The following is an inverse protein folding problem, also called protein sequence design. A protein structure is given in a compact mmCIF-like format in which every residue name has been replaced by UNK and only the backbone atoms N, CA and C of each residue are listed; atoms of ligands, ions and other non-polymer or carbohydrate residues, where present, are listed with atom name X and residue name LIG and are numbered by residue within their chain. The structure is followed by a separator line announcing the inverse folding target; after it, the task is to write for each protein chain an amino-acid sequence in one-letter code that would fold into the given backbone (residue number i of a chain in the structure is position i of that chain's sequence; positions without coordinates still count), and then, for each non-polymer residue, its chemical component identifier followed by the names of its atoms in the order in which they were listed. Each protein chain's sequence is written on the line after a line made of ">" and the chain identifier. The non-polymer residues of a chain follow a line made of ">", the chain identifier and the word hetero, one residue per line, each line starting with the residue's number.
data_IF_784759305179
#
_entry.id   IF_784759305179
#
_cell.length_a   1.000
_cell.length_b   1.000
_cell.length_c   1.000
_cell.angle_alpha   90.00
_cell.angle_beta   90.00
_cell.angle_gamma   90.00
#
_symmetry.space_group_name_H-M   'P 1'
#
loop_
_entity.id
_entity.type
_entity.pdbx_description
1 polymer ?
#
# COMPACT_ATOMS: atom_id res chain seq x y z
N UNK A 1 7.43 -18.44 -12.75
CA UNK A 1 6.50 -18.73 -11.78
C UNK A 1 7.36 -18.27 -10.48
N UNK A 2 6.60 -17.30 -9.72
CA UNK A 2 7.72 -16.90 -8.27
C UNK A 2 7.10 -18.08 -7.65
N UNK A 3 8.29 -17.96 -6.19
CA UNK A 3 7.70 -18.88 -5.48
C UNK A 3 6.33 -18.18 -4.70
N UNK A 4 5.94 -19.73 -4.52
CA UNK A 4 4.53 -19.02 -3.21
C UNK A 4 4.72 -19.63 -1.91
N UNK A 5 4.62 -18.67 -0.98
CA UNK A 5 4.87 -19.12 0.58
C UNK A 5 3.53 -18.92 1.65
N UNK A 6 2.92 -19.98 1.83
CA UNK A 6 1.85 -20.13 2.50
C UNK A 6 0.90 -21.21 1.56
N UNK A 7 -0.08 -21.01 2.03
CA UNK A 7 -1.73 -21.54 1.14
C UNK A 7 -2.20 -20.45 -0.21
N UNK A 8 -1.26 -20.12 -0.36
CA UNK A 8 -2.08 -19.59 -1.66
C UNK A 8 -1.66 -20.41 -3.05
N UNK A 9 -2.45 -19.83 -3.65
CA UNK A 9 -2.41 -19.97 -5.29
C UNK A 9 -2.13 -19.39 -6.24
N UNK A 10 -2.07 -19.18 -7.57
CA UNK A 10 -1.81 -18.42 -8.67
C UNK A 10 -2.62 -17.80 -9.06
N UNK A 11 -4.08 -18.34 -8.52
CA UNK A 11 -5.13 -17.92 -8.94
C UNK A 11 -6.00 -16.58 -8.05
N UNK A 12 -5.61 -17.00 -7.22
CA UNK A 12 -5.60 -15.69 -6.25
C UNK A 12 -4.83 -14.61 -6.29
N UNK A 13 -4.01 -14.02 -7.23
CA UNK A 13 -4.02 -13.18 -8.03
C UNK A 13 -5.30 -12.92 -8.95
N UNK A 14 -5.99 -13.58 -9.48
CA UNK A 14 -7.34 -13.09 -10.03
C UNK A 14 -8.34 -12.52 -8.57
N UNK A 15 -9.68 -12.29 -9.25
CA UNK A 15 -10.84 -11.95 -8.62
C UNK A 15 -11.80 -12.75 -7.93
N UNK A 16 -11.89 -12.81 -6.32
CA UNK A 16 -12.79 -13.69 -6.11
C UNK A 16 -13.96 -13.40 -6.16
N UNK A 17 -14.96 -14.53 -5.69
CA UNK A 17 -16.85 -14.53 -5.55
C UNK A 17 -17.04 -14.04 -5.07
N UNK A 18 -18.35 -13.07 -5.06
CA UNK A 18 -18.60 -12.10 -4.48
C UNK A 18 -19.44 -12.51 -3.25
N UNK A 19 -19.15 -12.82 -1.96
CA UNK A 19 -19.89 -12.86 -0.59
C UNK A 19 -21.02 -12.37 -0.31
N UNK A 20 -22.13 -12.50 0.10
CA UNK A 20 -23.30 -11.79 1.05
C UNK A 20 -22.96 -10.96 1.98
N UNK A 21 -21.35 -10.81 2.26
CA UNK A 21 -21.37 -9.51 2.92
C UNK A 21 -21.27 -8.35 2.39
N UNK A 22 -21.83 -7.37 2.92
CA UNK A 22 -22.35 -6.19 2.37
C UNK A 22 -20.90 -5.60 2.32
N UNK A 23 -20.16 -5.46 3.37
CA UNK A 23 -19.07 -4.69 3.15
C UNK A 23 -17.66 -5.28 1.98
N UNK A 24 -18.10 -6.56 1.90
CA UNK A 24 -17.14 -7.03 0.97
C UNK A 24 -16.20 -6.11 0.16
N UNK A 25 -15.04 -6.83 0.40
CA UNK A 25 -14.13 -5.58 -0.94
C UNK A 25 -13.01 -6.55 -1.44
N UNK A 26 -12.85 -6.18 -2.82
CA UNK A 26 -11.71 -6.68 -3.13
C UNK A 26 -10.59 -5.80 -3.23
N UNK A 27 -9.42 -5.58 -3.26
CA UNK A 27 -8.58 -4.48 -2.54
C UNK A 27 -6.83 -5.04 -3.20
N UNK A 28 -6.91 -4.36 -4.42
CA UNK A 28 -5.66 -4.92 -4.82
C UNK A 28 -4.54 -3.26 -4.75
N UNK A 29 -3.15 -3.33 -4.56
CA UNK A 29 -2.81 -1.99 -4.14
C UNK A 29 -0.99 -2.19 -4.92
N UNK A 30 -0.25 -1.16 -5.14
CA UNK A 30 1.15 -0.99 -5.34
C UNK A 30 1.85 0.25 -4.94
N UNK A 31 2.71 0.32 -4.69
CA UNK A 31 3.69 1.23 -4.38
C UNK A 31 4.88 0.74 -5.55
N UNK A 32 5.77 1.98 -5.79
CA UNK A 32 6.55 1.53 -6.06
C UNK A 32 7.62 2.92 -5.95
N UNK A 33 8.98 3.23 -5.97
CA UNK A 33 9.82 4.15 -6.01
C UNK A 33 10.92 3.65 -6.99
N UNK A 34 11.22 5.19 -7.94
CA UNK A 34 12.46 4.95 -8.68
C UNK A 34 13.35 6.18 -8.03
N UNK A 35 14.71 5.42 -7.10
CA UNK A 35 15.84 5.85 -7.01
C UNK A 35 16.50 6.98 -7.49
N UNK A 36 16.72 6.78 -8.92
CA UNK A 36 17.37 7.83 -9.17
C UNK A 36 16.38 9.03 -9.93
N UNK A 37 15.59 8.59 -10.45
CA UNK A 37 14.48 10.09 -10.42
C UNK A 37 13.78 10.68 -9.55
N UNK A 38 13.83 10.06 -8.39
CA UNK A 38 13.75 10.47 -7.06
C UNK A 38 12.09 10.62 -6.91
N UNK A 39 11.20 9.67 -7.46
CA UNK A 39 9.70 9.59 -7.69
C UNK A 39 9.35 8.38 -7.57
N UNK A 40 7.81 8.25 -6.99
CA UNK A 40 7.68 7.18 -6.81
C UNK A 40 5.94 7.40 -6.17
N UNK A 41 4.98 6.27 -5.76
CA UNK A 41 3.96 6.52 -5.94
C UNK A 41 3.37 5.51 -4.63
N UNK A 42 1.76 5.43 -5.27
CA UNK A 42 1.22 4.09 -4.76
C UNK A 42 -0.31 4.62 -5.53
N UNK A 43 -1.08 3.34 -6.10
CA UNK A 43 -2.61 3.18 -6.80
C UNK A 43 -2.66 2.01 -5.81
N UNK A 44 -4.45 2.33 -5.65
CA UNK A 44 -4.97 1.40 -5.29
C UNK A 44 -6.81 1.22 -5.59
N UNK A 45 -6.63 -0.17 -6.13
CA UNK A 45 -7.91 -0.22 -6.47
C UNK A 45 -9.20 -1.08 -5.61
N UNK A 46 -10.17 -0.69 -4.90
CA UNK A 46 -10.73 -1.99 -4.32
C UNK A 46 -12.39 -1.77 -4.69
N UNK A 47 -12.90 -2.88 -5.16
CA UNK A 47 -14.28 -3.37 -5.35
C UNK A 47 -15.04 -3.57 -4.07
N UNK A 48 -16.01 -2.64 -4.32
CA UNK A 48 -17.14 -2.69 -3.14
C UNK A 48 -17.96 -3.10 -3.55
N UNK A 49 -18.33 -4.10 -4.73
CA UNK A 49 -19.06 -4.38 -5.56
C UNK A 49 -20.17 -4.64 -4.87
N UNK A 50 -20.86 -5.02 -3.53
CA UNK A 50 -21.97 -5.23 -2.92
C UNK A 50 -23.04 -3.52 -2.37
N UNK A 51 -21.77 -3.00 -2.34
CA UNK A 51 -22.32 -1.37 -2.16
C UNK A 51 -22.54 -0.72 -3.13
N UNK A 52 -22.07 -0.96 -4.89
CA UNK A 52 -22.41 -0.31 -6.14
C UNK A 52 -20.91 0.43 -6.15
N UNK A 53 -20.21 -0.01 -5.74
CA UNK A 53 -19.00 1.34 -5.93
C UNK A 53 -17.31 0.88 -5.57
N UNK A 54 -16.58 1.22 -6.60
CA UNK A 54 -14.79 1.37 -6.80
C UNK A 54 -14.61 2.08 -5.69
N UNK A 55 -13.37 1.66 -5.01
CA UNK A 55 -12.51 3.21 -4.33
C UNK A 55 -11.44 3.07 -4.82
N UNK A 56 -10.98 4.29 -5.80
CA UNK A 56 -9.80 4.47 -6.88
C UNK A 56 -8.65 5.37 -6.10
N UNK A 57 -7.50 5.17 -5.41
CA UNK A 57 -6.10 6.09 -5.74
C UNK A 57 -5.56 5.96 -6.61
N UNK A 58 -4.60 7.07 -6.86
CA UNK A 58 -3.65 7.25 -7.57
C UNK A 58 -2.86 8.20 -6.50
N UNK A 59 -1.43 8.28 -6.34
CA UNK A 59 -0.80 9.03 -5.45
C UNK A 59 0.75 9.14 -5.31
N UNK A 60 0.95 10.02 -6.68
CA UNK A 60 2.19 10.59 -6.82
C UNK A 60 3.18 11.53 -6.52
N UNK A 61 4.26 10.95 -5.83
CA UNK A 61 5.21 11.81 -5.18
C UNK A 61 6.57 12.27 -6.17
N UNK A 62 6.68 13.47 -6.86
CA UNK A 62 7.30 14.17 -7.26
C UNK A 62 8.79 14.66 -6.67
N UNK A 63 9.51 14.56 -7.58
CA UNK A 63 10.99 15.26 -7.11
C UNK A 63 11.30 16.28 -6.30
N UNK A 64 10.61 17.05 -6.82
CA UNK A 64 9.91 18.28 -6.17
C UNK A 64 9.38 18.70 -5.23
N UNK A 65 8.90 17.82 -4.59
CA UNK A 65 8.19 17.65 -3.41
C UNK A 65 6.27 17.93 -3.63
N UNK A 66 6.07 17.96 -4.59
CA UNK A 66 4.71 18.12 -5.37
C UNK A 66 4.14 16.57 -5.31
N UNK A 67 3.02 16.34 -5.02
CA UNK A 67 2.21 15.19 -5.36
C UNK A 67 0.57 15.15 -6.34
N UNK A 68 0.47 14.67 -7.04
CA UNK A 68 -0.18 14.42 -8.31
C UNK A 68 -1.34 13.26 -7.09
N UNK A 69 -2.52 13.71 -6.86
CA UNK A 69 -3.53 13.15 -6.17
C UNK A 69 -4.78 12.65 -7.29
N UNK A 70 -5.05 11.86 -7.08
CA UNK A 70 -7.07 10.89 -7.82
C UNK A 70 -7.54 10.30 -6.68
N UNK A 71 -8.57 11.27 -5.84
CA UNK A 71 -9.35 9.82 -5.18
C UNK A 71 -10.63 9.71 -5.77
N UNK A 72 -11.18 8.76 -6.76
CA UNK A 72 -12.85 8.64 -7.06
C UNK A 72 -13.58 7.14 -6.64
N UNK A 73 -14.59 7.40 -6.09
CA UNK A 73 -16.00 6.34 -6.11
C UNK A 73 -16.15 6.37 -7.71
N UNK A 74 -16.07 5.36 -7.81
CA UNK A 74 -16.68 4.89 -9.12
C UNK A 74 -17.61 3.85 -8.97
N UNK A 75 -18.77 4.39 -10.10
CA UNK A 75 -19.98 2.47 -10.32
C UNK A 75 -19.25 1.71 -10.64
N UNK A 76 -19.63 0.54 -10.09
CA UNK A 76 -19.52 -0.63 -10.58
C UNK A 76 -20.80 -1.32 -9.68
N UNK A 77 -20.80 -2.73 -10.94
CA UNK A 77 -22.11 -3.52 -10.30
C UNK A 77 -21.93 -5.33 -10.21
N UNK A 78 -20.46 -5.18 -10.49
CA UNK A 78 -19.53 -6.73 -10.82
C UNK A 78 -18.48 -6.73 -9.74
N UNK A 79 -17.78 -7.74 -9.65
CA UNK A 79 -16.09 -7.91 -9.10
C UNK A 79 -15.20 -8.77 -10.56
N UNK A 80 -15.92 -8.56 -11.63
CA UNK A 80 -15.34 -9.66 -12.84
C UNK A 80 -13.90 -8.87 -13.07
N UNK A 81 -13.20 -7.47 -12.60
CA UNK A 81 -12.27 -6.95 -13.36
C UNK A 81 -11.48 -6.27 -11.85
N UNK A 82 -10.05 -5.69 -11.99
CA UNK A 82 -9.91 -4.47 -11.41
C UNK A 82 -9.67 -3.50 -12.73
N UNK A 83 -10.74 -2.79 -13.14
CA UNK A 83 -11.02 -1.51 -14.12
C UNK A 83 -11.87 -0.73 -13.68
N UNK A 84 -12.03 0.67 -12.85
CA UNK A 84 -13.18 1.45 -12.23
C UNK A 84 -12.20 2.63 -11.75
N UNK A 85 -13.36 4.16 -12.44
CA UNK A 85 -12.09 5.56 -12.14
C UNK A 85 -11.08 5.83 -13.22
N UNK A 86 -10.86 4.84 -14.16
CA UNK A 86 -9.70 5.34 -15.41
C UNK A 86 -8.35 4.10 -14.32
N UNK A 87 -8.44 3.54 -13.60
CA UNK A 87 -7.30 2.75 -12.85
C UNK A 87 -7.92 1.40 -13.42
N UNK A 88 -6.67 0.40 -13.99
CA UNK A 88 -6.51 -0.54 -14.07
C UNK A 88 -5.37 -1.74 -14.08
N UNK A 89 -5.99 -3.41 -13.11
CA UNK A 89 -4.77 -4.16 -13.06
C UNK A 89 -5.46 -4.81 -14.06
N UNK A 90 -4.01 -5.44 -14.73
CA UNK A 90 -4.38 -6.65 -15.80
C UNK A 90 -3.12 -7.71 -15.45
N UNK A 91 -3.37 -9.05 -14.55
CA UNK A 91 -2.65 -10.18 -14.38
C UNK A 91 -2.30 -10.25 -15.73
N UNK A 92 -0.65 -10.45 -16.01
CA UNK A 92 -0.76 -10.82 -17.20
C UNK A 92 0.26 -12.15 -17.45
N UNK A 93 0.79 -12.14 -16.28
CA UNK A 93 1.16 -14.10 -15.54
C UNK A 93 1.21 -14.21 -14.34
N UNK A 94 0.14 -14.92 -13.92
CA UNK A 94 -0.01 -14.59 -12.13
C UNK A 94 1.14 -15.15 -11.86
N UNK A 95 1.53 -14.60 -10.28
CA UNK A 95 2.49 -14.48 -9.13
C UNK A 95 3.94 -13.63 -9.49
N UNK A 96 3.66 -13.09 -11.14
CA UNK A 96 5.08 -13.03 -12.10
C UNK A 96 5.00 -11.47 -12.28
N UNK A 97 3.84 -11.27 -13.49
CA UNK A 97 3.99 -10.35 -13.84
C UNK A 97 2.36 -9.81 -14.25
N UNK A 98 2.21 -8.19 -13.75
CA UNK A 98 1.05 -7.12 -13.53
C UNK A 98 1.43 -5.70 -14.16
N UNK A 99 0.09 -5.90 -14.77
CA UNK A 99 0.20 -4.34 -15.73
C UNK A 99 -0.83 -3.36 -14.66
N UNK A 100 -0.35 -2.33 -14.42
CA UNK A 100 -1.22 -1.04 -13.71
C UNK A 100 -1.13 -0.12 -15.29
N UNK A 101 -2.55 0.47 -15.53
CA UNK A 101 -3.06 1.28 -16.03
C UNK A 101 -3.65 2.57 -15.57
N UNK A 102 -3.48 3.80 -15.50
CA UNK A 102 -4.37 4.83 -14.92
C UNK A 102 -4.20 5.95 -16.68
N UNK A 103 -5.49 6.28 -16.58
CA UNK A 103 -5.62 7.72 -17.54
C UNK A 103 -6.88 8.21 -16.83
N UNK A 104 -6.47 9.36 -16.16
CA UNK A 104 -7.41 10.25 -15.78
C UNK A 104 -6.82 11.91 -15.25
N UNK A 105 -7.74 12.19 -14.48
CA UNK A 105 -7.47 13.44 -13.64
C UNK A 105 -6.99 14.02 -12.10
N UNK A 106 -6.11 14.16 -12.22
CA UNK A 106 -5.16 14.40 -11.04
C UNK A 106 -5.32 15.88 -10.44
N UNK A 107 -5.33 16.04 -9.19
CA UNK A 107 -5.04 17.14 -8.67
C UNK A 107 -3.17 17.27 -8.48
N UNK A 108 -2.84 18.34 -8.74
CA UNK A 108 -1.38 18.97 -8.22
C UNK A 108 -1.21 19.55 -7.04
N UNK A 109 -0.78 18.97 -5.63
CA UNK A 109 -0.63 19.35 -4.70
C UNK A 109 0.54 20.24 -4.66
N UNK A 110 1.07 21.14 -4.55
CA UNK A 110 2.16 21.80 -4.24
C UNK A 110 2.40 22.17 -2.81
N UNK A 111 1.42 21.36 -1.82
CA UNK A 111 1.38 21.40 -0.23
C UNK A 111 0.93 20.18 -0.06
N UNK A 112 1.46 19.04 -0.53
CA UNK A 112 0.46 17.56 0.01
C UNK A 112 -0.12 17.75 1.01
N UNK A 113 0.43 18.33 2.46
CA UNK A 113 -0.30 18.41 3.66
C UNK A 113 -2.08 19.28 3.58
N UNK A 114 -1.84 19.92 2.53
CA UNK A 114 -3.75 20.28 2.11
C UNK A 114 -4.40 19.21 2.14
N UNK A 115 -4.24 18.46 1.95
CA UNK A 115 -5.01 17.33 1.66
C UNK A 115 -5.82 16.55 3.13
N UNK A 116 -4.85 17.40 4.27
CA UNK A 116 -5.77 17.16 5.87
C UNK A 116 -7.00 17.80 5.81
N UNK A 117 -7.35 18.84 4.46
CA UNK A 117 -8.76 19.24 4.71
C UNK A 117 -9.11 18.45 2.86
N UNK A 118 -9.62 17.83 2.53
CA UNK A 118 -9.64 17.28 0.96
C UNK A 118 -10.67 18.25 0.42
N UNK A 119 -11.53 18.55 1.28
CA UNK A 119 -13.28 19.29 0.22
C UNK A 119 -12.48 20.60 0.04
N UNK A 120 -11.48 21.06 0.32
CA UNK A 120 -10.71 22.61 0.26
C UNK A 120 -9.43 21.84 -0.97
N UNK A 121 -8.42 20.89 -0.46
CA UNK A 121 -7.22 20.72 -1.62
C UNK A 121 -7.83 20.20 -3.00
N UNK A 122 -8.86 19.39 -2.95
CA UNK A 122 -9.63 19.27 -4.17
C UNK A 122 -10.05 20.75 -5.21
N UNK A 123 -10.79 21.69 -4.68
CA UNK A 123 -11.28 22.82 -5.11
C UNK A 123 -10.00 24.07 -6.09
N UNK A 124 -9.24 23.85 -4.49
CA UNK A 124 -8.02 25.14 -4.99
C UNK A 124 -7.05 24.50 -5.85
N UNK A 125 -6.36 23.50 -5.79
CA UNK A 125 -5.82 22.44 -6.30
C UNK A 125 -5.70 22.55 -8.06
N UNK A 126 -4.69 22.86 -8.56
CA UNK A 126 -4.42 22.62 -10.07
C UNK A 126 -5.33 21.31 -10.55
N UNK A 127 -5.47 21.31 -11.95
CA UNK A 127 -5.84 20.05 -11.88
C UNK A 127 -5.52 19.33 -13.42
N UNK A 128 -4.52 17.89 -13.59
CA UNK A 128 -3.94 18.07 -14.75
C UNK A 128 -4.67 16.18 -15.03
N UNK A 129 -4.91 15.91 -16.65
CA UNK A 129 -4.34 14.70 -17.19
C UNK A 129 -3.26 13.95 -17.87
N UNK A 130 -3.03 12.95 -16.70
CA UNK A 130 -2.15 11.94 -16.71
C UNK A 130 -2.34 10.75 -17.44
N UNK A 131 -1.48 9.84 -17.91
CA UNK A 131 -1.12 8.56 -18.26
C UNK A 131 -0.41 7.92 -17.48
N UNK A 132 -0.53 6.55 -16.85
CA UNK A 132 0.63 5.93 -16.17
C UNK A 132 0.19 4.65 -16.60
N UNK A 133 1.47 4.10 -17.20
CA UNK A 133 1.35 2.53 -17.35
C UNK A 133 2.66 2.09 -16.56
N UNK A 134 3.40 0.75 -16.29
CA UNK A 134 3.66 0.27 -14.99
C UNK A 134 3.72 -1.20 -15.49
N UNK A 135 4.38 -1.92 -15.83
CA UNK A 135 4.98 -3.36 -15.22
C UNK A 135 5.38 -3.54 -14.18
N UNK A 136 4.81 -4.80 -13.42
CA UNK A 136 5.30 -5.06 -12.19
C UNK A 136 5.71 -6.44 -12.53
N UNK A 137 6.99 -6.75 -12.28
CA UNK A 137 7.54 -8.17 -12.00
C UNK A 137 7.79 -8.47 -10.97
N UNK A 138 8.06 -9.53 -10.83
CA UNK A 138 8.64 -10.66 -9.56
C UNK A 138 9.88 -10.34 -8.82
N UNK A 139 9.94 -9.67 -7.99
CA UNK A 139 11.48 -9.59 -7.04
C UNK A 139 11.41 -10.34 -6.30
N UNK A 140 10.89 -10.90 -5.90
CA UNK A 140 10.95 -12.03 -4.39
C UNK A 140 9.24 -12.69 -4.89
N UNK A 141 9.52 -13.68 -3.62
CA UNK A 141 8.75 -14.87 -3.65
C UNK A 141 6.82 -13.99 -2.35
N UNK A 142 6.13 -14.74 -3.31
CA UNK A 142 4.77 -14.29 -2.95
C UNK A 142 4.19 -14.80 -1.40
N UNK A 143 3.98 -14.31 -0.55
CA UNK A 143 3.80 -14.49 0.83
C UNK A 143 2.94 -13.86 1.43
N UNK A 144 1.71 -14.52 2.13
CA UNK A 144 0.47 -14.60 2.68
C UNK A 144 -0.55 -15.58 2.99
N UNK A 145 -1.32 -15.09 3.65
CA UNK A 145 -2.62 -16.50 3.61
C UNK A 145 -4.11 -15.93 2.85
N UNK A 146 -4.11 -17.25 1.88
CA UNK A 146 -5.61 -17.31 1.36
C UNK A 146 -6.71 -17.17 2.37
N UNK A 147 -6.57 -17.57 3.45
CA UNK A 147 -7.72 -17.53 4.48
C UNK A 147 -7.02 -17.55 6.02
N UNK A 148 -7.61 -16.71 6.74
CA UNK A 148 -6.93 -16.57 8.14
C UNK A 148 -8.34 -17.36 8.73
N UNK A 149 -8.10 -18.27 9.74
CA UNK A 149 -9.32 -18.93 10.52
C UNK A 149 -9.32 -18.31 11.80
N UNK A 150 -8.62 -17.52 12.53
CA UNK A 150 -8.55 -16.77 13.42
C UNK A 150 -9.38 -15.36 12.79
N UNK A 151 -9.08 -14.70 11.72
CA UNK A 151 -10.30 -13.52 11.03
C UNK A 151 -11.85 -14.21 10.87
N UNK A 152 -11.62 -15.43 10.42
CA UNK A 152 -12.84 -16.01 10.00
C UNK A 152 -13.74 -16.18 10.80
N UNK A 153 -13.16 -16.59 12.25
CA UNK A 153 -14.26 -16.33 13.56
C UNK A 153 -14.50 -15.34 14.41
N UNK A 154 -13.89 -14.24 13.56
CA UNK A 154 -14.69 -12.66 14.37
C UNK A 154 -16.04 -12.50 13.16
N UNK A 155 -16.74 -11.39 14.21
CA UNK A 155 -17.92 -10.83 13.57
C UNK A 155 -17.13 -10.28 12.00
N UNK A 156 -18.14 -10.62 11.15
CA UNK A 156 -17.63 -9.53 9.79
C UNK A 156 -17.62 -8.02 10.08
N UNK A 157 -18.22 -7.64 11.06
CA UNK A 157 -18.26 -6.09 11.80
C UNK A 157 -17.01 -5.61 12.08
N UNK A 158 -15.99 -6.57 11.82
CA UNK A 158 -14.89 -6.24 12.95
C UNK A 158 -13.43 -6.75 12.30
N UNK A 159 -13.92 -7.68 11.07
CA UNK A 159 -12.68 -8.04 10.11
C UNK A 159 -11.74 -6.93 9.40
N UNK A 160 -10.76 -6.84 9.20
CA UNK A 160 -9.95 -6.39 8.63
C UNK A 160 -9.46 -6.44 6.90
N UNK A 161 -9.04 -8.26 7.11
CA UNK A 161 -9.10 -8.88 6.29
C UNK A 161 -9.34 -10.06 6.22
N UNK A 162 -9.91 -11.13 5.35
CA UNK A 162 -10.32 -12.44 5.64
C UNK A 162 -9.12 -12.99 5.13
N UNK A 163 -7.90 -12.57 3.82
CA UNK A 163 -7.29 -13.14 3.37
C UNK A 163 -6.58 -11.99 2.72
N UNK A 164 -4.91 -12.07 2.26
CA UNK A 164 -4.04 -11.34 1.86
C UNK A 164 -2.92 -12.05 1.22
N UNK A 165 -2.48 -11.47 0.47
CA UNK A 165 -0.81 -11.41 0.23
C UNK A 165 -0.04 -10.34 0.18
N UNK A 166 1.50 -10.82 -0.12
CA UNK A 166 2.31 -9.16 -0.43
C UNK A 166 3.57 -9.99 -1.80
N UNK A 167 4.06 -9.35 -2.15
CA UNK A 167 5.17 -9.63 -2.99
C UNK A 167 5.68 -8.22 -3.28
N UNK A 168 6.94 -8.01 -2.99
CA UNK A 168 8.07 -7.51 -3.77
C UNK A 168 8.25 -7.78 -4.97
N UNK A 169 8.42 -6.33 -5.86
CA UNK A 169 7.92 -5.89 -7.28
C UNK A 169 8.82 -5.06 -7.83
N UNK A 170 9.80 -5.34 -9.01
CA UNK A 170 10.30 -4.67 -9.76
C UNK A 170 9.63 -3.92 -10.62
N UNK A 171 9.58 -2.65 -10.85
CA UNK A 171 8.66 -1.73 -11.57
C UNK A 171 9.50 -0.95 -12.34
N UNK A 172 8.57 -1.11 -13.83
CA UNK A 172 9.51 -0.09 -15.14
C UNK A 172 8.12 0.46 -15.85
N UNK A 173 8.13 1.42 -16.41
CA UNK A 173 7.16 1.92 -17.30
C UNK A 173 6.94 3.28 -18.00
N UNK A 174 6.24 4.20 -17.64
CA UNK A 174 5.94 5.71 -17.56
C UNK A 174 4.74 5.95 -17.43
N UNK A 175 5.08 7.64 -17.08
CA UNK A 175 4.43 8.53 -16.71
C UNK A 175 4.31 9.58 -17.45
N UNK A 176 3.05 9.43 -18.31
CA UNK A 176 2.97 11.05 -19.00
C UNK A 176 1.80 11.67 -18.75
N UNK A 177 2.55 13.19 -18.37
CA UNK A 177 2.47 14.58 -17.81
C UNK A 177 1.56 15.16 -18.36
N UNK A 178 1.58 14.84 -20.36
CA UNK A 178 0.66 15.64 -21.15
C UNK A 178 2.03 16.35 -21.85
N UNK A 179 2.59 17.42 -21.49
CA UNK A 179 3.80 18.00 -21.68
C UNK A 179 5.21 17.06 -21.81
N UNK A 180 5.09 16.54 -20.67
CA UNK A 180 6.58 15.46 -20.36
C UNK A 180 6.28 13.93 -20.49
N UNK A 181 6.66 13.07 -20.42
CA UNK A 181 6.58 11.92 -20.10
C UNK A 181 8.27 11.16 -19.34
N UNK A 182 7.87 10.93 -18.37
CA UNK A 182 8.66 10.27 -17.56
C UNK A 182 8.91 9.02 -17.38
N UNK A 183 9.80 8.06 -17.96
CA UNK A 183 10.03 6.63 -17.83
C UNK A 183 10.78 7.04 -15.81
N UNK A 184 9.81 5.36 -15.62
CA UNK A 184 10.02 4.78 -14.31
C UNK A 184 10.61 3.18 -14.36
N UNK A 185 11.94 3.46 -13.98
CA UNK A 185 12.65 1.88 -13.32
C UNK A 185 12.52 1.98 -11.52
N UNK A 186 12.37 1.13 -10.87
CA UNK A 186 12.13 1.47 -9.71
C UNK A 186 11.82 -0.26 -9.03
N UNK A 187 11.76 0.03 -7.65
CA UNK A 187 11.06 -0.98 -6.99
C UNK A 187 10.38 -0.73 -6.11
N UNK A 188 9.73 -1.87 -5.33
CA UNK A 188 7.97 -1.71 -4.72
C UNK A 188 7.36 -2.68 -4.30
N UNK A 189 6.28 -2.82 -3.63
CA UNK A 189 5.32 -3.67 -3.07
C UNK A 189 4.04 -3.57 -3.46
N UNK A 190 3.36 -5.22 -3.90
CA UNK A 190 2.10 -5.40 -3.99
C UNK A 190 1.59 -5.86 -2.76
N UNK A 191 0.34 -5.42 -2.44
CA UNK A 191 -0.76 -6.02 -1.45
C UNK A 191 -2.22 -6.81 -2.68
N UNK A 192 -2.50 -7.88 -1.56
CA UNK A 192 -4.04 -8.10 -2.83
C UNK A 192 -4.29 -8.85 -1.13
N UNK A 193 -5.89 -8.04 -0.93
CA UNK A 193 -6.95 -8.74 0.12
C UNK A 193 -8.40 -8.56 -0.58
N UNK A 194 -8.61 -9.74 0.11
CA UNK A 194 -9.87 -9.90 0.17
C UNK A 194 -11.41 -10.23 1.31
N UNK A 195 -12.33 -9.66 0.73
CA UNK A 195 -13.37 -10.11 2.25
C UNK A 195 -13.85 -9.00 2.61
N UNK A 196 -14.33 -9.61 4.06
CA UNK A 196 -15.10 -8.24 4.61
C UNK A 196 -14.19 -7.45 5.22
N UNK A 197 -14.11 -6.28 5.31
CA UNK A 197 -13.73 -4.81 5.71
C UNK A 197 -14.02 -3.66 5.82
N UNK A 198 -13.60 -3.58 8.25
CA UNK A 198 -14.14 -2.58 8.55
C UNK A 198 -12.72 -1.72 9.36
N UNK A 199 -12.44 -0.76 8.66
CA UNK A 199 -11.05 0.18 8.98
C UNK A 199 -11.25 0.80 10.46
N UNK A 200 -12.49 0.86 11.08
CA UNK A 200 -12.56 1.03 12.28
C UNK A 200 -12.19 0.32 13.23
N UNK A 201 -12.31 -0.88 13.05
CA UNK A 201 -11.98 -2.26 14.04
C UNK A 201 -10.10 -2.22 14.76
N UNK A 202 -9.77 -0.94 13.38
CA UNK A 202 -8.37 -0.91 14.47
C UNK A 202 -7.84 0.53 14.94
N UNK A 203 -6.94 0.06 15.99
CA UNK A 203 -7.11 1.56 16.78
C UNK A 203 -5.55 2.05 15.89
N UNK A 204 -4.59 0.80 15.64
CA UNK A 204 -3.28 1.55 15.26
C UNK A 204 -2.64 0.52 14.57
N UNK A 205 -2.90 1.46 13.48
CA UNK A 205 -2.46 0.09 12.34
C UNK A 205 -0.83 0.96 11.95
N UNK A 206 0.70 0.16 11.69
CA UNK A 206 1.69 0.77 10.71
C UNK A 206 1.93 -0.43 10.05
N UNK A 207 2.28 0.29 8.77
CA UNK A 207 2.73 -0.77 7.39
C UNK A 207 4.12 0.10 7.28
N UNK A 208 5.20 -1.04 6.89
CA UNK A 208 6.65 -0.24 6.73
C UNK A 208 6.83 -1.58 5.28
N UNK A 209 7.20 -0.65 4.23
CA UNK A 209 7.32 -1.25 2.80
C UNK A 209 8.73 -0.55 2.25
N UNK A 210 9.39 -1.63 2.26
CA UNK A 210 10.97 -1.72 2.67
C UNK A 210 12.06 -2.20 0.88
N UNK A 211 12.19 -1.70 0.37
CA UNK A 211 12.86 -1.94 -1.48
C UNK A 211 14.35 -1.59 -1.25
N UNK A 212 15.47 -2.98 -1.61
CA UNK A 212 16.89 -1.72 -1.58
C UNK A 212 17.74 -2.87 -2.45
N UNK A 213 16.71 -2.72 -3.51
CA UNK A 213 17.08 -3.29 -5.22
C UNK A 213 16.52 -4.85 -5.28
N UNK A 214 17.15 -5.77 -6.39
CA UNK A 214 16.76 -6.94 -6.34
C UNK A 214 16.29 -8.02 -5.64
N UNK A 215 17.19 -7.93 -4.93
CA UNK A 215 17.49 -9.20 -4.01
C UNK A 215 17.50 -9.04 -2.58
N UNK A 216 17.41 -7.59 -2.12
CA UNK A 216 16.71 -7.68 -0.80
C UNK A 216 15.45 -6.19 -0.54
N UNK A 217 14.40 -7.13 0.03
CA UNK A 217 13.17 -6.25 0.26
C UNK A 217 13.08 -6.74 2.28
N UNK A 218 12.34 -5.89 2.49
CA UNK A 218 11.39 -6.40 3.96
C UNK A 218 10.00 -5.60 3.94
N UNK A 219 9.38 -6.21 4.92
CA UNK A 219 7.89 -5.32 5.19
C UNK A 219 7.90 -5.70 6.77
N UNK A 220 7.26 -4.61 7.51
CA UNK A 220 6.83 -4.86 8.82
C UNK A 220 5.82 -4.33 9.11
N UNK A 221 4.75 -5.18 9.92
CA UNK A 221 3.47 -4.56 10.11
C UNK A 221 3.00 -4.44 11.99
N UNK A 222 2.72 -3.89 12.32
CA UNK A 222 1.73 -3.79 14.13
C UNK A 222 0.68 -2.73 13.92
N UNK A 223 -0.67 -4.02 14.59
CA UNK A 223 -1.99 -3.80 14.24
C UNK A 223 -2.02 -3.75 15.96
N UNK A 224 -2.85 -2.83 16.10
CA UNK A 224 -3.49 -2.92 17.82
C UNK A 224 -5.13 -2.88 17.48
N UNK A 225 -5.96 -3.66 17.61
CA UNK A 225 -7.36 -3.59 17.73
C UNK A 225 -7.76 -3.40 19.56
N UNK A 226 -8.88 -2.51 19.94
CA UNK A 226 -9.20 -2.20 21.39
C UNK A 226 -9.33 -3.03 22.02
N UNK A 227 -9.01 -3.43 23.23
CA UNK A 227 -9.16 -4.56 23.75
C UNK A 227 -8.26 -5.97 23.68
N UNK A 228 -7.12 -6.04 22.63
CA UNK A 228 -6.81 -6.86 22.34
C UNK A 228 -5.07 -6.66 22.43
N UNK A 229 -4.40 -8.08 22.53
CA UNK A 229 -2.60 -7.42 22.82
C UNK A 229 -2.39 -7.20 21.15
N UNK A 230 -1.63 -6.43 20.74
CA UNK A 230 -0.98 -6.38 19.49
C UNK A 230 -0.11 -6.94 18.59
N UNK A 231 -1.04 -7.11 17.72
CA UNK A 231 -0.17 -7.85 16.89
C UNK A 231 1.11 -7.78 15.84
N UNK A 232 2.33 -8.25 15.65
CA UNK A 232 3.63 -7.24 14.70
C UNK A 232 3.78 -8.73 14.20
N UNK A 233 4.53 -8.21 13.23
CA UNK A 233 5.52 -9.26 12.20
C UNK A 233 5.86 -8.81 10.87
N UNK A 234 6.42 -9.48 9.92
CA UNK A 234 6.63 -8.94 9.01
C UNK A 234 7.88 -9.71 8.68
N UNK A 235 8.29 -9.61 7.39
CA UNK A 235 9.47 -10.35 6.45
C UNK A 235 10.73 -9.79 6.28
N UNK A 236 11.96 -10.04 6.18
CA UNK A 236 12.54 -10.19 5.26
C UNK A 236 13.29 -11.10 4.37
N UNK A 237 13.63 -10.41 3.11
CA UNK A 237 13.83 -11.44 1.88
C UNK A 237 15.39 -10.95 1.48
N UNK A 238 16.25 -11.83 1.49
CA UNK A 238 17.01 -11.95 0.68
C UNK A 238 17.62 -12.77 -0.18
N UNK A 239 18.19 -12.67 -1.94
CA UNK A 239 18.21 -13.53 -3.25
C UNK A 239 17.11 -14.26 -3.09
N UNK A 240 15.88 -13.98 -2.61
CA UNK A 240 14.36 -14.97 -2.53
C UNK A 240 14.20 -15.61 -1.84
N UNK A 241 15.31 -15.62 -0.60
CA UNK A 241 14.77 -16.32 0.61
C UNK A 241 14.11 -15.52 1.53
N UNK A 242 13.13 -15.83 1.94
CA UNK A 242 12.19 -15.03 3.41
C UNK A 242 12.39 -15.53 4.53
N UNK A 243 12.83 -14.66 5.38
CA UNK A 243 13.04 -15.09 6.69
C UNK A 243 11.91 -14.35 7.46
N UNK A 244 11.19 -14.56 8.06
CA UNK A 244 10.00 -14.02 8.84
C UNK A 244 10.58 -13.52 10.50
N UNK A 245 9.49 -11.83 10.51
CA UNK A 245 9.99 -11.36 11.46
C UNK A 245 9.04 -11.71 12.68
N UNK A 246 9.80 -11.68 14.00
CA UNK A 246 9.40 -12.44 15.34
C UNK A 246 9.07 -11.17 16.07
N UNK A 247 9.32 -10.10 16.63
CA UNK A 247 9.63 -9.49 17.32
C UNK A 247 9.28 -7.97 16.83
N UNK A 248 9.12 -6.84 16.70
CA UNK A 248 9.29 -5.33 16.08
C UNK A 248 8.84 -4.58 17.09
N UNK A 249 10.11 -3.64 17.15
CA UNK A 249 9.46 -2.33 18.09
C UNK A 249 9.41 -1.28 16.85
N UNK A 250 8.92 -0.05 17.12
CA UNK A 250 8.64 0.63 15.52
C UNK A 250 8.84 2.16 16.50
N UNK A 251 10.22 2.63 16.75
CA UNK A 251 10.49 4.21 17.31
C UNK A 251 9.83 5.42 16.02
N UNK A 252 9.02 6.43 16.31
CA UNK A 252 8.92 7.20 15.22
C UNK A 252 9.51 9.04 15.87
N UNK A 253 9.80 9.85 15.25
CA UNK A 253 9.19 11.25 15.09
C UNK A 253 8.63 12.06 14.33
N UNK A 254 7.61 12.74 15.38
CA UNK A 254 6.41 13.30 14.67
C UNK A 254 6.82 15.17 14.28
N UNK A 255 5.73 15.47 13.81
CA UNK A 255 5.93 16.83 14.12
C UNK A 255 4.93 17.41 15.00
N UNK A 256 4.76 18.95 15.54
CA UNK A 256 4.06 19.46 16.56
C UNK A 256 2.82 18.63 16.16
N UNK A 257 2.10 18.48 15.68
CA UNK A 257 0.76 17.93 15.28
C UNK A 257 0.67 16.74 16.28
N UNK A 258 1.84 15.60 16.43
CA UNK A 258 1.76 14.38 16.59
C UNK A 258 1.18 13.07 15.45
N UNK A 259 0.99 13.90 14.66
CA UNK A 259 0.40 13.05 13.25
C UNK A 259 1.76 12.74 12.43
N UNK A 260 2.27 13.40 11.89
CA UNK A 260 2.76 13.31 10.61
C UNK A 260 4.26 12.66 11.12
N UNK A 261 4.89 11.85 11.15
CA UNK A 261 5.68 10.88 10.79
C UNK A 261 6.73 11.71 10.10
N UNK A 262 8.37 12.15 10.38
CA UNK A 262 9.12 12.70 9.76
C UNK A 262 10.65 11.99 9.71
N UNK A 263 10.73 10.85 10.21
CA UNK A 263 11.33 9.51 10.76
C UNK A 263 11.04 8.35 11.56
N UNK A 264 11.58 7.11 11.72
CA UNK A 264 11.42 6.13 12.12
C UNK A 264 12.60 4.97 12.62
N UNK A 265 12.56 4.40 13.02
CA UNK A 265 13.40 3.60 13.71
C UNK A 265 12.75 2.14 13.73
N UNK A 266 12.51 0.86 12.86
CA UNK A 266 12.10 -0.09 12.79
C UNK A 266 13.35 -0.95 13.85
N UNK A 267 13.02 -2.08 15.00
CA UNK A 267 14.15 -2.64 15.35
C UNK A 267 12.81 -3.68 15.29
N UNK A 268 13.94 -5.34 14.99
CA UNK A 268 12.95 -6.70 14.42
C UNK A 268 14.07 -7.48 15.05
N UNK A 269 13.31 -8.30 15.37
CA UNK A 269 14.31 -9.88 15.55
C UNK A 269 13.05 -11.13 14.74
N UNK A 270 14.15 -11.63 13.62
CA UNK A 270 13.76 -12.75 12.92
C UNK A 270 13.60 -13.85 13.70
N UNK A 271 12.58 -14.95 12.75
CA UNK A 271 12.77 -16.22 13.46
C UNK A 271 14.17 -17.23 14.21
N UNK A 272 15.34 -17.03 12.99
CA UNK A 272 16.65 -17.32 13.44
C UNK A 272 17.48 -16.66 14.48
N UNK A 273 16.77 -15.31 15.08
CA UNK A 273 17.06 -14.57 16.66
C UNK A 273 18.48 -13.73 16.14
N UNK A 274 18.09 -13.60 14.84
CA UNK A 274 18.81 -12.31 14.65
C UNK A 274 17.99 -11.08 14.31
N UNK A 275 18.76 -9.97 15.57
CA UNK A 275 18.34 -8.59 15.40
C UNK A 275 18.78 -7.58 14.82
N UNK A 276 18.08 -7.06 13.95
CA UNK A 276 18.21 -5.78 13.11
C UNK A 276 17.67 -4.49 13.55
N UNK A 277 18.79 -3.27 12.90
CA UNK A 277 17.74 -1.89 13.01
C UNK A 277 17.81 -1.30 11.80
N UNK A 278 16.39 -1.16 11.21
CA UNK A 278 16.11 -0.61 9.92
C UNK A 278 15.86 1.19 10.40
N UNK A 279 16.54 1.88 9.62
CA UNK A 279 16.25 3.24 9.44
C UNK A 279 15.52 4.10 8.99
N UNK A 280 14.25 5.07 8.80
CA UNK A 280 13.95 5.38 8.04
C UNK A 280 13.92 7.51 8.16
N UNK A 281 13.77 8.16 6.91
CA UNK A 281 13.74 9.15 6.60
C UNK A 281 12.18 9.46 5.40
N UNK A 282 11.73 10.35 6.20
CA UNK A 282 10.47 10.56 5.25
C UNK A 282 10.50 11.56 4.71
N UNK A 283 10.53 11.40 3.25
CA UNK A 283 11.19 12.22 2.02
C UNK A 283 10.01 13.48 1.49
N UNK A 284 8.90 12.52 1.13
CA UNK A 284 7.28 13.19 1.25
C UNK A 284 6.22 12.60 1.94
N UNK A 285 5.01 13.53 2.25
CA UNK A 285 4.36 12.94 3.68
C UNK A 285 2.81 13.75 3.00
N UNK A 286 1.85 12.88 2.77
CA UNK A 286 0.46 12.86 2.78
C UNK A 286 -0.53 12.31 3.65
N UNK A 287 -1.53 13.42 4.26
CA UNK A 287 -2.61 12.98 5.12
C UNK A 287 -3.41 12.59 4.33
N UNK A 288 -3.97 11.47 4.46
CA UNK A 288 -5.67 10.48 4.01
C UNK A 288 -6.56 10.74 5.26
N UNK A 289 -7.89 10.20 5.25
CA UNK A 289 -8.35 10.40 6.32
C UNK A 289 -9.49 9.41 5.61
N UNK A 290 -10.17 8.07 6.70
CA UNK A 290 -11.13 7.60 6.71
C UNK A 290 -12.27 8.16 7.20
N UNK A 291 -13.74 8.27 6.87
CA UNK A 291 -14.52 9.03 7.72
C UNK A 291 -16.04 8.27 7.93
N UNK A 292 -16.34 7.53 8.90
CA UNK A 292 -17.71 6.26 8.86
C UNK A 292 -18.38 6.77 10.42
N UNK A 293 -19.43 6.84 10.38
CA UNK A 293 -20.22 6.94 11.88
C UNK A 293 -19.84 7.71 12.67
N UNK A 294 -18.99 8.59 12.43
CA UNK A 294 -18.85 10.31 13.22
C UNK A 294 -16.83 9.66 13.76
N UNK A 295 -16.78 8.54 13.40
CA UNK A 295 -15.30 8.47 13.66
C UNK A 295 -14.27 9.20 12.71
N UNK A 296 -13.49 9.69 12.61
CA UNK A 296 -12.37 9.73 12.08
C UNK A 296 -11.03 9.39 11.94
N UNK A 297 -10.79 8.62 10.86
CA UNK A 297 -9.41 8.00 11.00
C UNK A 297 -7.94 8.19 10.38
N UNK A 298 -7.18 9.12 10.77
CA UNK A 298 -6.16 9.56 9.86
C UNK A 298 -5.22 8.67 9.65
N UNK A 299 -4.79 8.97 8.43
CA UNK A 299 -3.70 7.83 7.73
C UNK A 299 -2.58 8.57 7.50
N UNK A 300 -1.37 8.15 7.61
CA UNK A 300 -0.42 9.03 7.54
C UNK A 300 0.79 8.19 6.64
N UNK A 301 0.62 8.76 4.67
CA UNK A 301 1.41 7.88 3.73
C UNK A 301 3.00 8.67 3.68
N UNK A 302 3.95 8.15 4.42
CA UNK A 302 5.22 8.65 4.11
C UNK A 302 5.84 7.82 3.31
N UNK A 303 6.04 8.07 1.61
CA UNK A 303 7.60 8.20 1.00
C UNK A 303 8.53 8.28 1.33
N UNK A 304 9.25 6.86 1.93
CA UNK A 304 10.55 6.84 2.93
C UNK A 304 11.83 6.05 2.19
N UNK A 305 12.71 7.07 2.44
CA UNK A 305 14.01 6.43 1.91
C UNK A 305 14.62 5.37 3.96
N UNK A 306 15.05 4.75 3.12
CA UNK A 306 15.36 3.25 4.18
C UNK A 306 16.85 3.10 4.02
N UNK A 307 17.43 2.71 5.41
CA UNK A 307 18.57 2.08 5.36
C UNK A 307 19.03 1.23 6.17
N UNK A 308 19.17 0.20 5.34
CA UNK A 308 19.46 -1.15 6.33
C UNK A 308 20.68 -2.02 5.34
N UNK A 309 21.60 -2.68 6.36
CA UNK A 309 22.55 -4.00 6.23
C UNK A 309 23.65 -2.77 4.80
N UNK A 310 23.99 -1.58 5.29
CA UNK A 310 24.74 -0.72 4.36
C UNK A 310 23.73 -0.25 2.53
N UNK A 311 22.78 -0.86 3.02
CA UNK A 311 21.70 -0.34 1.39
C UNK A 311 20.59 1.33 1.78
N UNK A 312 20.64 1.74 1.08
CA UNK A 312 19.86 2.52 0.61
C UNK A 312 18.69 2.04 -0.27
N UNK A 313 17.70 2.42 0.57
CA UNK A 313 16.36 1.70 -0.32
C UNK A 313 14.72 2.48 -0.02
N UNK A 314 14.03 2.03 -0.57
CA UNK A 314 12.60 2.93 -0.80
C UNK A 314 11.52 2.21 -0.72
N UNK A 315 10.74 3.33 -0.06
CA UNK A 315 9.02 2.30 0.31
C UNK A 315 8.20 2.97 0.35
N UNK A 316 7.40 2.95 1.43
CA UNK A 316 6.33 3.30 2.06
C UNK A 316 5.98 2.86 3.47
N UNK A 317 5.82 4.39 4.30
CA UNK A 317 5.79 4.39 6.01
C UNK A 317 4.23 4.78 5.83
N UNK A 318 3.15 3.83 5.89
CA UNK A 318 2.24 3.83 6.34
C UNK A 318 0.97 3.92 8.33
N UNK A 319 1.25 4.85 8.48
CA UNK A 319 0.06 5.13 9.83
C UNK A 319 -1.32 5.21 10.12
N UNK A 320 -1.58 4.69 10.40
CA UNK A 320 -2.54 4.51 11.14
C UNK A 320 -3.41 4.92 12.51
N UNK A 321 -4.16 6.18 12.65
CA UNK A 321 -4.70 6.14 13.79
C UNK A 321 -6.00 6.96 13.73
N UNK A 322 -6.60 6.37 15.04
CA UNK A 322 -7.82 7.29 15.41
C UNK A 322 -7.75 8.52 15.59
N UNK A 323 -8.49 9.45 15.40
CA UNK A 323 -8.85 11.01 16.03
C UNK A 323 -9.94 12.07 15.98
#
# INVERSE_FOLDING_TARGET
>A
MAKILGNLTPEDDGLHPLGPEPNFNESMYFNFFDPERALGGFVRLGNRANEGQAEMTVCLFLPDERVLFAFKRARIDHNDAFDAGGLRFEVLEPTERVRTTYRGGVIELAQPKTLADPSRAFRESPRRRITLDLLHEAAGPLYGQSHSEEEGRRDPDQQFAKAHYEQHMHVTGTLDLGDEEITIDGYGLRDHSWGPRYWQAIERYEWLTMNFGPDLGAMVTRIQVEGAEPRHGGVIVRDGVLTPITDVEIEAKYEDNGLYHRSLVARVTTRDGDAHEIHGAVRGFIPLRNRRNGLTTHIGEGMTEWSFEGRTGYGLSEFLRQV
#
